data_IF_753948180834
#
_entry.id   IF_753948180834
#
_cell.length_a   1.000
_cell.length_b   1.000
_cell.length_c   1.000
_cell.angle_alpha   90.00
_cell.angle_beta   90.00
_cell.angle_gamma   90.00
#
_symmetry.space_group_name_H-M   'P 1'
#
loop_
_entity.id
_entity.type
_entity.pdbx_description
1 polymer ?
#
# COMPACT_ATOMS: atom_id res chain seq x y z
N UNK A 1 6.58 14.24 12.01
CA UNK A 1 6.55 13.61 13.07
C UNK A 1 8.16 13.67 13.98
N UNK A 2 7.89 13.79 15.09
CA UNK A 2 9.13 13.93 16.26
C UNK A 2 8.77 13.42 17.89
N UNK A 3 8.47 11.95 17.36
CA UNK A 3 8.22 10.77 18.61
C UNK A 3 8.75 10.16 18.47
N UNK A 4 10.57 9.91 19.32
CA UNK A 4 10.89 9.37 19.33
C UNK A 4 10.90 7.94 20.18
N UNK A 5 9.74 7.78 20.80
CA UNK A 5 9.05 6.64 21.68
C UNK A 5 8.29 5.76 20.45
N UNK A 6 7.95 6.15 18.92
CA UNK A 6 7.55 5.81 18.23
C UNK A 6 8.20 4.77 17.10
N UNK A 7 9.87 5.47 17.13
CA UNK A 7 11.13 4.46 16.53
C UNK A 7 11.02 3.03 16.28
N UNK A 8 10.93 2.55 15.74
CA UNK A 8 11.24 0.94 15.95
C UNK A 8 12.40 0.50 15.75
N UNK A 9 13.59 1.22 16.29
CA UNK A 9 14.98 1.11 16.79
C UNK A 9 15.76 0.72 15.64
N UNK A 10 15.21 0.68 14.09
CA UNK A 10 15.80 0.26 13.02
C UNK A 10 16.16 0.99 11.70
N UNK A 11 14.76 1.35 11.04
CA UNK A 11 14.84 1.51 10.10
C UNK A 11 13.32 3.19 9.82
N UNK A 12 12.20 3.41 11.27
CA UNK A 12 11.87 4.22 10.87
C UNK A 12 10.24 4.23 12.28
N UNK A 13 9.29 4.92 11.85
CA UNK A 13 8.43 5.07 12.85
C UNK A 13 7.44 3.37 12.25
N UNK A 14 6.98 3.03 13.98
CA UNK A 14 6.12 1.86 13.38
C UNK A 14 4.88 2.51 12.55
N UNK A 15 4.34 1.33 11.67
CA UNK A 15 3.09 1.81 11.20
C UNK A 15 1.85 2.32 11.59
N UNK A 16 1.50 2.27 12.82
CA UNK A 16 0.17 2.30 13.40
C UNK A 16 0.37 3.78 13.52
N UNK A 17 1.39 4.18 14.16
CA UNK A 17 1.64 5.94 14.52
C UNK A 17 1.76 6.98 13.76
N UNK A 18 2.56 6.01 12.89
CA UNK A 18 2.83 6.98 11.47
C UNK A 18 1.70 6.98 10.32
N UNK A 19 0.88 6.05 9.83
CA UNK A 19 -0.26 6.04 9.45
C UNK A 19 -1.24 7.26 10.64
N UNK A 20 -1.46 7.13 11.20
CA UNK A 20 -2.29 8.09 12.45
C UNK A 20 -2.12 9.41 12.45
N UNK A 21 -0.59 9.43 12.62
CA UNK A 21 0.04 10.69 11.52
C UNK A 21 -0.40 10.99 10.70
N UNK A 22 -0.33 10.47 9.38
CA UNK A 22 -0.36 10.71 8.10
C UNK A 22 -1.67 10.98 7.72
N UNK A 23 -2.96 10.97 8.44
CA UNK A 23 -4.23 10.84 8.80
C UNK A 23 -3.93 12.36 9.31
N UNK A 24 -3.51 12.91 10.57
CA UNK A 24 -3.67 14.17 10.80
C UNK A 24 -3.15 14.78 9.71
N UNK A 25 -2.64 15.24 8.98
CA UNK A 25 -1.69 15.82 8.27
C UNK A 25 -2.68 16.08 6.42
N UNK A 26 -3.45 15.24 6.46
CA UNK A 26 -4.06 15.16 5.53
C UNK A 26 -5.23 16.00 5.49
N UNK A 27 -6.17 15.42 6.59
CA UNK A 27 -6.77 16.53 7.43
C UNK A 27 -6.61 18.16 6.95
N UNK A 28 -5.34 18.39 7.56
CA UNK A 28 -5.12 20.21 6.87
C UNK A 28 -4.74 20.12 5.62
N UNK A 29 -4.99 19.28 4.81
CA UNK A 29 -4.83 19.53 2.91
C UNK A 29 -5.98 20.13 2.86
N UNK A 30 -6.02 21.28 1.82
CA UNK A 30 -6.82 21.67 0.71
C UNK A 30 -6.61 20.66 -0.28
N UNK A 31 -8.20 20.31 -0.66
CA UNK A 31 -8.41 19.60 -1.78
C UNK A 31 -7.67 20.38 -3.37
N UNK A 32 -7.52 19.55 -4.51
CA UNK A 32 -7.29 18.32 -4.55
C UNK A 32 -5.70 17.82 -4.14
N UNK A 33 -4.86 16.59 -3.64
CA UNK A 33 -3.74 16.44 -3.35
C UNK A 33 -3.55 14.73 -3.42
N UNK A 34 -2.19 15.14 -3.90
CA UNK A 34 -1.72 13.66 -3.37
C UNK A 34 -0.69 13.42 -2.63
N UNK A 35 -0.63 12.15 -1.84
CA UNK A 35 0.23 11.99 -0.46
C UNK A 35 0.81 10.45 -1.41
N UNK A 36 2.32 10.26 -0.98
CA UNK A 36 2.53 8.83 -1.01
C UNK A 36 3.09 8.71 0.54
N UNK A 37 3.31 7.70 0.80
CA UNK A 37 4.03 7.29 2.21
C UNK A 37 4.78 6.02 2.03
N UNK A 38 5.98 5.80 2.71
CA UNK A 38 6.08 4.29 2.72
C UNK A 38 6.65 3.84 4.40
N UNK A 39 5.89 2.43 4.24
CA UNK A 39 5.85 1.92 5.40
C UNK A 39 7.30 0.92 5.75
N UNK A 40 7.48 0.89 7.22
CA UNK A 40 8.55 -0.14 7.25
C UNK A 40 8.47 -1.02 8.44
N UNK A 41 7.89 -1.16 8.89
CA UNK A 41 7.48 -2.56 10.13
C UNK A 41 7.65 -3.77 9.41
N UNK A 42 7.26 -3.99 8.12
CA UNK A 42 7.31 -5.91 7.52
C UNK A 42 8.90 -5.33 6.93
N UNK A 43 9.70 -4.82 7.64
CA UNK A 43 11.21 -5.05 6.64
C UNK A 43 12.26 -5.51 8.00
N UNK A 44 13.22 -6.32 7.77
CA UNK A 44 14.08 -6.47 8.60
C UNK A 44 14.15 -5.53 9.83
N UNK A 45 14.45 -6.08 11.09
CA UNK A 45 14.31 -7.58 11.65
C UNK A 45 13.11 -8.21 11.39
N UNK A 46 11.93 -7.87 11.14
CA UNK A 46 10.58 -8.51 11.43
C UNK A 46 10.07 -8.63 12.67
N UNK A 47 10.18 -6.84 13.23
CA UNK A 47 9.86 -7.10 14.85
C UNK A 47 8.31 -5.98 14.62
N UNK A 48 7.49 -6.45 15.89
CA UNK A 48 5.87 -5.20 15.90
C UNK A 48 6.37 -4.42 17.37
N UNK A 49 5.90 -3.53 17.90
CA UNK A 49 5.49 -3.09 19.29
C UNK A 49 5.07 -3.95 19.72
N UNK A 50 5.90 -4.20 21.21
CA UNK A 50 6.28 -5.17 22.20
C UNK A 50 4.18 -5.31 22.96
N UNK A 51 3.94 -3.61 22.61
CA UNK A 51 2.29 -3.96 22.99
C UNK A 51 1.56 -4.73 22.21
N UNK A 52 1.70 -5.21 21.57
CA UNK A 52 0.75 -6.55 20.28
C UNK A 52 1.60 -7.34 20.32
N UNK A 53 2.61 -7.92 21.25
CA UNK A 53 2.81 -9.43 21.35
C UNK A 53 1.90 -10.47 21.82
N UNK A 54 1.83 -11.21 20.15
CA UNK A 54 1.02 -12.57 20.91
C UNK A 54 -0.46 -12.16 20.04
N UNK A 55 -0.55 -10.59 19.53
CA UNK A 55 -1.93 -10.73 19.37
C UNK A 55 -1.95 -11.04 17.28
N UNK A 56 -1.03 -11.15 16.66
CA UNK A 56 -0.71 -11.32 15.29
C UNK A 56 -0.36 -12.53 15.49
N UNK A 57 -1.21 -13.57 14.17
CA UNK A 57 -0.22 -15.00 13.84
C UNK A 57 1.04 -14.54 13.44
N UNK A 58 1.89 -15.92 13.91
CA UNK A 58 3.41 -15.79 13.76
C UNK A 58 4.03 -16.42 12.22
N UNK A 59 2.82 -16.98 11.72
CA UNK A 59 2.81 -17.76 10.21
C UNK A 59 3.81 -18.58 10.09
N UNK A 60 4.51 -18.46 8.61
CA UNK A 60 5.43 -19.76 8.74
C UNK A 60 6.87 -19.07 8.57
N UNK A 61 6.98 -17.79 8.40
CA UNK A 61 8.18 -16.87 8.23
C UNK A 61 7.84 -15.20 9.45
N UNK A 62 8.89 -14.94 9.90
CA UNK A 62 8.99 -13.54 10.84
C UNK A 62 8.29 -12.51 10.25
N UNK A 63 8.12 -12.69 8.71
CA UNK A 63 7.85 -11.03 8.14
C UNK A 63 5.67 -11.54 7.89
N UNK A 64 5.25 -12.55 8.05
CA UNK A 64 3.71 -12.80 8.41
C UNK A 64 3.43 -12.08 9.43
N UNK A 65 4.31 -11.79 10.75
CA UNK A 65 3.64 -11.39 11.83
C UNK A 65 3.52 -9.59 11.76
N UNK A 66 4.48 -9.47 10.77
CA UNK A 66 4.67 -8.20 10.70
C UNK A 66 4.02 -7.33 9.80
N UNK A 67 3.52 -8.13 8.46
CA UNK A 67 1.93 -8.04 7.69
C UNK A 67 1.11 -8.10 8.40
N UNK A 68 0.56 -8.75 9.61
CA UNK A 68 -0.49 -8.96 10.49
C UNK A 68 -0.55 -7.19 11.01
N UNK A 69 0.71 -6.73 11.63
CA UNK A 69 0.36 -5.55 12.20
C UNK A 69 0.16 -4.27 11.04
N UNK A 70 1.06 -4.77 9.82
CA UNK A 70 0.14 -3.71 8.85
C UNK A 70 -1.30 -3.40 8.16
N UNK A 71 -1.76 -4.84 8.41
CA UNK A 71 -2.86 -4.81 8.28
C UNK A 71 -4.05 -4.08 9.07
N UNK A 72 -3.40 -4.31 10.58
CA UNK A 72 -4.83 -3.93 11.73
C UNK A 72 -4.18 -2.33 11.67
N UNK A 73 -2.82 -1.87 11.45
CA UNK A 73 -2.49 -0.44 11.36
C UNK A 73 -3.39 0.30 10.17
N UNK A 74 -3.31 -0.26 9.59
CA UNK A 74 -4.04 -0.28 8.11
C UNK A 74 -5.77 0.03 8.36
N UNK A 75 -5.85 -0.73 8.86
CA UNK A 75 -7.57 -0.66 9.56
C UNK A 75 -8.05 0.31 10.00
N UNK A 76 -7.09 0.52 11.91
CA UNK A 76 -7.00 1.81 12.24
C UNK A 76 -7.37 3.26 11.68
N UNK A 77 -6.13 3.21 10.55
CA UNK A 77 -6.50 4.24 9.39
C UNK A 77 -7.80 4.58 8.64
N UNK A 78 -7.99 3.56 8.28
CA UNK A 78 -9.58 3.40 7.71
C UNK A 78 -10.54 3.90 8.53
N UNK A 79 -10.49 2.91 9.74
CA UNK A 79 -11.84 3.40 10.66
C UNK A 79 -11.95 5.18 10.97
N UNK A 80 -10.83 5.33 10.80
CA UNK A 80 -10.64 6.89 11.08
C UNK A 80 -10.85 7.80 10.19
N UNK A 81 -10.47 7.54 9.19
CA UNK A 81 -10.61 8.04 7.82
C UNK A 81 -12.30 8.22 7.43
N UNK A 82 -12.78 7.28 7.50
CA UNK A 82 -14.40 7.42 6.98
C UNK A 82 -15.18 8.89 7.28
N UNK A 83 -14.38 9.03 8.37
CA UNK A 83 -15.78 10.14 8.71
C UNK A 83 -14.70 11.61 8.25
N UNK A 84 -14.11 11.77 7.08
CA UNK A 84 -13.46 12.66 6.62
C UNK A 84 -14.04 12.66 5.30
N UNK A 85 -14.15 14.34 5.42
CA UNK A 85 -14.74 14.90 3.54
C UNK A 85 -14.07 14.87 2.72
N UNK A 86 -12.57 14.18 2.70
CA UNK A 86 -11.89 13.64 1.37
C UNK A 86 -12.02 12.29 1.23
N UNK A 87 -12.54 11.52 2.23
CA UNK A 87 -12.81 9.93 2.12
C UNK A 87 -13.22 9.55 0.87
N UNK A 88 -14.29 9.64 0.65
CA UNK A 88 -15.58 9.14 -0.53
C UNK A 88 -14.91 9.77 -1.98
N UNK A 89 -14.09 10.80 -1.97
CA UNK A 89 -13.29 11.12 -3.30
C UNK A 89 -11.77 10.87 -3.14
N UNK A 90 -11.52 9.85 -2.79
CA UNK A 90 -9.96 9.81 -2.71
C UNK A 90 -9.90 8.39 -3.24
N UNK A 91 -8.38 8.02 -4.17
CA UNK A 91 -7.98 6.98 -4.63
C UNK A 91 -6.87 6.20 -3.75
N UNK A 92 -7.16 5.28 -3.26
CA UNK A 92 -6.16 4.04 -2.02
C UNK A 92 -5.63 3.18 -3.46
N UNK A 93 -4.31 3.87 -3.46
CA UNK A 93 -3.11 2.51 -3.85
C UNK A 93 -2.39 2.23 -3.42
N UNK A 94 -2.01 0.28 -3.05
CA UNK A 94 -1.57 -0.21 -2.02
C UNK A 94 -0.76 -0.79 -2.99
N UNK A 95 0.82 -0.85 -2.70
CA UNK A 95 1.79 -2.05 -3.20
C UNK A 95 2.96 -2.22 -2.29
N UNK A 96 3.42 -3.18 -2.38
CA UNK A 96 4.71 -3.42 -2.49
C UNK A 96 6.15 -2.42 -3.12
N UNK A 97 7.04 -2.23 -2.59
CA UNK A 97 8.50 -2.12 -3.90
C UNK A 97 8.91 -2.93 -3.97
N UNK A 98 9.11 -4.67 -3.26
CA UNK A 98 9.76 -5.36 -3.73
C UNK A 98 8.97 -6.81 -2.75
N UNK A 99 9.24 -8.20 -3.17
CA UNK A 99 9.51 -9.33 -2.37
C UNK A 99 10.50 -9.32 -1.35
N UNK A 100 10.22 -9.94 -0.39
CA UNK A 100 11.45 -10.46 0.51
C UNK A 100 11.49 -12.05 0.72
N UNK A 101 11.10 -12.16 1.58
CA UNK A 101 11.32 -13.90 2.16
C UNK A 101 10.14 -14.59 1.47
N UNK A 102 10.55 -15.99 1.33
CA UNK A 102 9.45 -16.79 0.12
C UNK A 102 9.17 -18.19 1.40
N UNK A 103 7.77 -18.57 1.17
CA UNK A 103 7.42 -19.77 1.87
C UNK A 103 7.16 -20.86 0.99
N UNK A 104 6.22 -20.30 -0.13
CA UNK A 104 5.66 -21.22 -0.86
C UNK A 104 6.67 -21.30 -2.24
N UNK A 105 6.86 -22.37 -2.63
CA UNK A 105 7.81 -22.50 -3.92
C UNK A 105 7.71 -21.76 -5.23
N UNK A 106 6.41 -21.84 -5.55
CA UNK A 106 5.97 -20.64 -6.48
C UNK A 106 7.12 -19.20 -6.44
N UNK A 107 6.99 -19.04 -5.49
CA UNK A 107 7.44 -17.63 -5.24
C UNK A 107 9.26 -17.67 -5.06
N UNK A 108 9.78 -18.75 -5.26
CA UNK A 108 11.14 -19.01 -4.75
C UNK A 108 11.43 -19.19 -6.46
N UNK A 109 10.81 -19.05 -7.73
CA UNK A 109 11.00 -18.87 -8.87
C UNK A 109 11.62 -17.95 -9.29
N UNK A 110 12.44 -17.69 -10.52
CA UNK A 110 13.37 -15.98 -10.57
C UNK A 110 12.30 -15.38 -10.82
N UNK A 111 11.50 -15.11 -12.00
CA UNK A 111 10.32 -14.59 -11.80
C UNK A 111 9.51 -13.78 -10.73
N UNK A 112 8.93 -14.86 -9.67
CA UNK A 112 7.46 -15.31 -8.74
C UNK A 112 8.20 -14.73 -8.12
N UNK A 113 9.53 -14.37 -7.61
CA UNK A 113 10.28 -13.40 -6.45
C UNK A 113 9.68 -12.34 -6.21
N UNK A 114 9.48 -11.59 -7.48
CA UNK A 114 9.17 -9.96 -7.72
C UNK A 114 7.63 -9.72 -7.71
N UNK A 115 7.38 -10.90 -7.59
CA UNK A 115 5.12 -10.95 -7.47
C UNK A 115 5.19 -9.95 -6.23
N UNK A 116 4.44 -8.82 -6.53
CA UNK A 116 3.87 -8.11 -5.95
C UNK A 116 2.13 -7.37 -6.09
N UNK A 117 1.74 -7.50 -5.05
CA UNK A 117 -0.20 -7.26 -5.45
C UNK A 117 0.07 -5.42 -5.82
N UNK A 118 -0.58 -5.32 -6.65
CA UNK A 118 -1.66 -3.79 -6.81
C UNK A 118 -2.99 -3.66 -6.61
N UNK A 119 -3.38 -3.02 -5.33
CA UNK A 119 -4.71 -2.73 -5.20
C UNK A 119 -5.04 -1.52 -5.34
N UNK A 120 -5.91 -1.17 -5.88
CA UNK A 120 -7.00 0.11 -5.58
C UNK A 120 -8.37 -0.09 -5.50
N UNK A 121 -8.37 0.78 -4.46
CA UNK A 121 -9.44 1.45 -3.35
C UNK A 121 -10.08 2.33 -3.84
N UNK A 122 -11.70 2.61 -4.13
CA UNK A 122 -12.04 4.09 -3.98
C UNK A 122 -13.42 3.61 -3.01
N UNK A 123 -13.72 4.63 -2.58
CA UNK A 123 -15.13 4.35 -1.13
C UNK A 123 -16.49 3.80 -2.29
N UNK A 124 -16.40 4.88 -3.01
CA UNK A 124 -17.65 5.42 -3.85
C UNK A 124 -17.47 4.96 -4.86
N UNK A 125 -16.42 4.13 -5.54
CA UNK A 125 -16.14 3.01 -6.71
C UNK A 125 -16.15 1.57 -6.38
N UNK A 126 -17.01 0.51 -6.89
CA UNK A 126 -17.21 -0.62 -7.19
C UNK A 126 -16.03 -1.13 -7.67
N UNK A 127 -15.10 -1.21 -7.28
CA UNK A 127 -13.86 -2.43 -7.59
C UNK A 127 -13.86 -3.40 -6.94
N UNK A 128 -14.17 -4.15 -7.54
CA UNK A 128 -14.52 -5.78 -7.05
C UNK A 128 -13.72 -6.75 -8.40
N UNK A 129 -13.04 -7.61 -7.52
CA UNK A 129 -12.48 -8.48 -8.00
C UNK A 129 -10.60 -8.58 -8.15
N UNK A 130 -10.20 -9.94 -8.81
CA UNK A 130 -8.95 -10.15 -8.78
C UNK A 130 -8.59 -10.07 -10.52
N UNK A 131 -7.81 -9.01 -10.63
CA UNK A 131 -7.25 -9.29 -11.84
C UNK A 131 -5.61 -9.92 -11.75
N UNK A 132 -5.68 -11.11 -12.70
CA UNK A 132 -4.89 -12.06 -13.22
C UNK A 132 -4.02 -11.69 -14.04
N UNK A 133 -3.78 -10.64 -14.79
CA UNK A 133 -3.14 -9.95 -15.56
C UNK A 133 -2.09 -9.25 -15.13
N UNK A 134 -0.65 -9.45 -15.92
CA UNK A 134 0.70 -9.05 -15.29
C UNK A 134 1.06 -7.60 -15.51
N UNK A 135 0.96 -7.12 -14.31
CA UNK A 135 1.39 -5.90 -14.36
C UNK A 135 2.17 -5.27 -13.46
N UNK A 136 3.06 -4.00 -13.76
CA UNK A 136 4.06 -3.57 -13.03
C UNK A 136 4.14 -2.49 -12.57
N UNK A 137 5.35 -1.65 -11.30
CA UNK A 137 4.86 -0.39 -10.70
C UNK A 137 4.74 0.29 -12.15
N UNK A 138 5.31 0.60 -13.32
CA UNK A 138 5.31 1.27 -14.42
C UNK A 138 4.22 1.58 -14.49
N UNK A 139 3.16 0.85 -14.40
CA UNK A 139 1.52 0.51 -14.78
C UNK A 139 1.18 1.66 -13.85
N UNK A 140 1.14 2.05 -12.56
CA UNK A 140 0.47 2.86 -11.87
C UNK A 140 0.21 4.19 -12.07
N UNK A 141 1.24 4.25 -12.21
CA UNK A 141 1.26 6.00 -12.71
C UNK A 141 -0.08 6.14 -13.94
N UNK A 142 0.02 5.58 -15.38
CA UNK A 142 -0.92 5.98 -16.10
C UNK A 142 -2.24 5.55 -15.55
N UNK A 143 -2.35 4.54 -14.35
CA UNK A 143 -3.79 3.61 -13.98
C UNK A 143 -4.03 4.99 -13.32
N UNK A 144 -3.24 5.98 -12.36
CA UNK A 144 -3.72 6.87 -11.63
C UNK A 144 -4.46 8.02 -12.64
N UNK A 145 -3.47 8.19 -13.75
CA UNK A 145 -3.90 9.33 -14.76
C UNK A 145 -5.09 9.11 -15.03
N UNK A 146 -5.69 7.76 -15.65
CA UNK A 146 -7.04 7.36 -15.87
C UNK A 146 -8.08 7.51 -15.59
N UNK A 147 -7.59 7.17 -14.22
CA UNK A 147 -8.88 6.89 -13.08
C UNK A 147 -9.12 8.49 -12.38
N UNK A 148 -7.70 9.18 -12.64
CA UNK A 148 -8.90 11.12 -12.57
C UNK A 148 -9.16 11.69 -13.40
N UNK A 149 -9.31 10.76 -14.91
CA UNK A 149 -9.71 11.50 -15.94
C UNK A 149 -8.45 12.89 -17.05
N UNK A 150 -7.22 12.31 -15.99
CA UNK A 150 -6.79 12.88 -17.62
C UNK A 150 -6.20 12.79 -18.66
N UNK A 151 -6.67 13.78 -19.29
CA UNK A 151 -6.69 14.21 -20.89
C UNK A 151 -5.43 14.40 -21.84
N UNK A 152 -4.52 14.59 -20.85
CA UNK A 152 -3.11 15.45 -21.66
C UNK A 152 -2.33 14.17 -22.19
N UNK A 153 -1.53 14.60 -23.42
CA UNK A 153 -0.67 13.34 -23.36
C UNK A 153 0.67 13.38 -22.53
N UNK A 154 0.66 12.30 -22.29
CA UNK A 154 2.36 11.91 -21.65
C UNK A 154 2.69 11.11 -21.86
N UNK A 155 4.08 10.78 -21.01
CA UNK A 155 5.05 9.30 -21.54
C UNK A 155 5.08 8.62 -20.18
N UNK A 156 4.68 7.54 -20.79
CA UNK A 156 4.91 6.25 -19.29
C UNK A 156 5.48 5.09 -20.32
N UNK A 157 5.83 4.10 -19.42
CA UNK A 157 6.28 3.02 -19.95
C UNK A 157 5.80 1.96 -19.84
N UNK A 158 4.32 2.15 -18.74
CA UNK A 158 3.49 1.49 -18.27
C UNK A 158 2.12 1.93 -19.36
N UNK A 159 1.18 0.89 -19.12
CA UNK A 159 -0.35 1.61 -19.75
C UNK A 159 -1.02 1.00 -18.28
N UNK A 160 -2.26 1.68 -18.24
CA UNK A 160 -3.83 1.87 -17.61
C UNK A 160 -4.00 0.27 -17.68
N UNK A 161 -4.03 -0.30 -16.24
CA UNK A 161 -5.04 -1.39 -16.17
C UNK A 161 -6.18 -1.13 -16.13
N UNK A 162 -6.85 -0.36 -15.89
CA UNK A 162 -8.63 0.00 -16.22
C UNK A 162 -8.95 0.16 -17.69
N UNK A 163 -7.87 0.47 -18.59
CA UNK A 163 -8.68 0.90 -19.88
C UNK A 163 -8.88 -0.28 -20.80
N UNK A 164 -9.76 -0.54 -21.16
CA UNK A 164 -9.78 -1.50 -22.10
C UNK A 164 -9.14 -1.88 -23.49
N UNK A 165 -8.05 -0.98 -23.68
CA UNK A 165 -7.40 -1.05 -25.10
C UNK A 165 -6.51 -2.51 -24.72
N UNK A 166 -6.75 -3.59 -25.26
CA UNK A 166 -5.95 -4.87 -25.41
C UNK A 166 -4.88 -4.81 -26.29
N UNK A 167 -4.68 -3.53 -26.93
CA UNK A 167 -3.18 -3.59 -27.82
C UNK A 167 -1.93 -3.83 -27.10
N UNK A 168 -2.04 -4.99 -27.38
CA UNK A 168 0.01 -5.79 -26.93
C UNK A 168 0.45 -5.18 -28.27
N UNK A 169 1.79 -5.08 -27.81
CA UNK A 169 3.09 -4.47 -28.36
C UNK A 169 3.10 -6.01 -29.62
#
# INVERSE_FOLDING_TARGET
>A
FNDDREFDGFWGIWDEPFLQYMKSVLDKKSTPFLSTIFTVTSHEPYVIPEKYDGQFDKGFIPMHQCVGYTDYSLKKFFEKCKEEPWFENTIFVFTADHGNQTHFPFYEETVNRFANPIMLYKPNRAFKGVDNRLASHMDIYPTIADLIGYDQPFRSWGKSLISDDQQSP
#
